data_IF_482069102900
#
_entry.id   IF_482069102900
#
_cell.length_a   1.000
_cell.length_b   1.000
_cell.length_c   1.000
_cell.angle_alpha   90.00
_cell.angle_beta   90.00
_cell.angle_gamma   90.00
#
_symmetry.space_group_name_H-M   'P 1'
#
loop_
_entity.id
_entity.type
_entity.pdbx_description
1 polymer ?
#
# COMPACT_ATOMS: atom_id res chain seq x y z
N UNK A 1 -25.46 24.83 11.31
CA UNK A 1 -25.87 23.94 11.71
C UNK A 1 -25.51 21.99 10.92
N UNK A 2 -24.38 21.99 12.20
CA UNK A 2 -23.61 20.32 11.57
C UNK A 2 -24.41 19.29 11.29
N UNK A 3 -24.40 19.29 10.03
CA UNK A 3 -24.77 18.08 9.73
C UNK A 3 -23.89 16.34 10.17
N UNK A 4 -24.51 15.58 10.82
CA UNK A 4 -23.91 14.61 10.91
C UNK A 4 -23.81 13.22 9.86
N UNK A 5 -22.85 12.80 9.41
CA UNK A 5 -23.55 11.52 8.07
C UNK A 5 -22.52 10.47 8.39
N UNK A 6 -23.70 9.37 8.18
CA UNK A 6 -23.23 7.90 8.69
C UNK A 6 -23.33 7.35 7.68
N UNK A 7 -21.44 6.78 7.24
CA UNK A 7 -21.84 6.01 5.89
C UNK A 7 -22.09 5.04 5.97
N UNK A 8 -22.95 4.13 7.27
CA UNK A 8 -23.66 2.96 6.86
C UNK A 8 -25.04 2.78 6.91
N UNK A 9 -25.48 3.85 6.11
CA UNK A 9 -27.27 4.17 5.96
C UNK A 9 -27.29 4.31 4.31
N UNK A 10 -25.92 4.69 3.97
CA UNK A 10 -26.01 5.05 2.50
C UNK A 10 -26.49 4.11 1.31
N UNK A 11 -27.06 4.45 0.11
CA UNK A 11 -27.77 3.89 -0.90
C UNK A 11 -26.70 3.22 -1.22
N UNK A 12 -27.60 1.80 -1.90
CA UNK A 12 -26.51 0.76 -2.34
C UNK A 12 -25.85 1.14 -3.69
N UNK A 13 -26.49 2.25 -4.23
CA UNK A 13 -26.06 2.59 -5.94
C UNK A 13 -24.96 3.69 -5.98
N UNK A 14 -24.40 3.90 -6.99
CA UNK A 14 -23.73 4.83 -7.34
C UNK A 14 -24.65 6.46 -7.94
N UNK A 15 -24.43 7.52 -7.42
CA UNK A 15 -25.61 8.55 -7.36
C UNK A 15 -25.55 8.96 -9.10
N UNK A 16 -26.47 9.72 -9.03
CA UNK A 16 -26.47 10.79 -10.59
C UNK A 16 -25.27 11.11 -10.48
N UNK A 17 -24.97 11.90 -9.91
CA UNK A 17 -23.82 13.01 -9.46
C UNK A 17 -22.44 11.97 -9.81
N UNK A 18 -22.17 11.09 -9.33
CA UNK A 18 -21.50 10.18 -9.50
C UNK A 18 -21.10 9.76 -11.08
N UNK A 19 -22.33 9.31 -11.82
CA UNK A 19 -22.23 9.00 -13.09
C UNK A 19 -21.74 10.28 -14.05
N UNK A 20 -22.12 11.62 -13.66
CA UNK A 20 -21.97 12.90 -14.28
C UNK A 20 -20.07 13.38 -14.18
N UNK A 21 -19.79 13.28 -12.50
CA UNK A 21 -18.79 13.94 -12.25
C UNK A 21 -17.21 12.88 -12.60
N UNK A 22 -17.74 11.58 -12.36
CA UNK A 22 -16.54 10.57 -12.79
C UNK A 22 -16.58 9.72 -13.72
N UNK A 23 -17.74 9.68 -14.43
CA UNK A 23 -18.05 8.83 -15.46
C UNK A 23 -18.10 9.66 -16.18
N UNK A 24 -19.17 10.09 -17.12
CA UNK A 24 -19.15 10.84 -18.11
C UNK A 24 -18.14 12.38 -18.65
N UNK A 25 -17.37 12.61 -17.53
CA UNK A 25 -16.40 13.50 -17.57
C UNK A 25 -15.35 13.29 -18.32
N UNK A 26 -14.91 11.98 -18.42
CA UNK A 26 -13.01 11.22 -18.62
C UNK A 26 -12.95 11.75 -19.99
N UNK A 27 -14.15 11.68 -20.98
CA UNK A 27 -13.80 11.68 -22.60
C UNK A 27 -13.03 13.19 -23.21
N UNK A 28 -13.41 13.90 -22.44
CA UNK A 28 -13.53 15.72 -22.86
C UNK A 28 -12.15 16.03 -22.91
N UNK A 29 -11.42 15.69 -21.70
CA UNK A 29 -10.16 16.27 -21.24
C UNK A 29 -8.66 15.64 -21.78
N UNK A 30 -8.68 14.65 -22.38
CA UNK A 30 -7.59 13.35 -22.17
C UNK A 30 -7.13 13.43 -21.12
N UNK A 31 -7.59 13.22 -19.90
CA UNK A 31 -7.28 12.67 -18.63
C UNK A 31 -6.64 12.21 -18.57
N UNK A 32 -5.91 11.18 -17.80
CA UNK A 32 -4.87 9.95 -17.53
C UNK A 32 -5.24 9.60 -15.97
N UNK A 33 -5.48 8.26 -16.02
CA UNK A 33 -5.95 7.74 -14.59
C UNK A 33 -4.89 7.56 -13.71
N UNK A 34 -4.64 7.40 -12.33
CA UNK A 34 -3.73 7.00 -11.44
C UNK A 34 -4.77 6.32 -10.23
N UNK A 35 -4.08 5.28 -10.11
CA UNK A 35 -5.06 4.16 -9.57
C UNK A 35 -4.03 3.29 -8.48
N UNK A 36 -4.53 3.35 -7.76
CA UNK A 36 -3.79 2.02 -6.29
C UNK A 36 -4.90 1.44 -5.68
N UNK A 37 -4.66 0.12 -5.51
CA UNK A 37 -5.41 -0.89 -5.29
C UNK A 37 -4.82 -1.90 -3.84
N UNK A 38 -5.70 -1.67 -2.82
CA UNK A 38 -5.26 -2.75 -2.01
C UNK A 38 -6.29 -3.85 -2.02
N UNK A 39 -5.95 -5.20 -1.96
CA UNK A 39 -6.47 -6.55 -2.04
C UNK A 39 -6.31 -7.05 -0.47
N UNK A 40 -7.48 -7.06 -0.06
CA UNK A 40 -7.58 -7.91 1.42
C UNK A 40 -8.24 -8.98 1.25
N UNK A 41 -7.85 -10.04 1.72
CA UNK A 41 -7.86 -11.28 1.74
C UNK A 41 -8.50 -11.96 2.73
N UNK A 42 -9.34 -13.01 2.16
CA UNK A 42 -10.11 -13.45 3.46
C UNK A 42 -11.98 -13.08 3.85
N UNK A 43 -11.28 -11.84 4.77
CA UNK A 43 -12.09 -11.27 4.78
C UNK A 43 -11.99 -9.52 5.43
N UNK A 44 -12.71 -9.10 5.00
CA UNK A 44 -12.78 -6.84 5.01
C UNK A 44 -13.05 -6.80 6.54
N UNK A 45 -12.33 -6.25 7.33
CA UNK A 45 -12.67 -5.58 8.04
C UNK A 45 -13.54 -4.56 8.75
N UNK A 46 -15.09 -5.10 9.24
CA UNK A 46 -15.93 -4.16 9.62
C UNK A 46 -15.77 -2.66 10.08
N UNK A 47 -16.53 -1.93 9.04
CA UNK A 47 -16.30 -0.26 9.03
C UNK A 47 -15.06 0.43 8.71
N UNK A 48 -13.67 -0.77 7.95
CA UNK A 48 -12.55 -0.15 7.55
C UNK A 48 -12.83 0.86 6.59
N UNK A 49 -13.93 0.81 5.67
CA UNK A 49 -14.25 1.65 4.68
C UNK A 49 -14.37 3.02 4.94
N UNK A 50 -15.56 2.76 6.00
CA UNK A 50 -16.25 3.67 6.71
C UNK A 50 -15.23 4.58 7.39
N UNK A 51 -14.47 4.25 7.82
CA UNK A 51 -13.45 4.78 9.30
C UNK A 51 -12.61 5.64 7.96
N UNK A 52 -12.22 4.75 6.69
CA UNK A 52 -11.39 5.81 5.96
C UNK A 52 -12.44 6.86 5.28
N UNK A 53 -13.55 6.81 4.81
CA UNK A 53 -14.35 7.85 4.73
C UNK A 53 -14.84 9.06 5.44
N UNK A 54 -14.51 8.89 6.72
CA UNK A 54 -14.68 10.02 7.93
C UNK A 54 -13.29 10.60 7.74
N UNK A 55 -12.23 9.41 8.17
CA UNK A 55 -10.49 10.37 8.19
C UNK A 55 -10.28 10.97 6.94
N UNK A 56 -10.75 11.08 5.54
CA UNK A 56 -10.66 11.84 4.35
C UNK A 56 -11.41 12.73 4.49
N UNK A 57 -12.15 13.32 5.80
CA UNK A 57 -13.16 14.29 5.73
C UNK A 57 -12.02 15.39 5.63
N UNK A 58 -10.70 15.91 6.36
CA UNK A 58 -10.37 16.97 6.95
C UNK A 58 -9.59 17.03 5.11
N UNK A 59 -9.39 16.54 4.29
CA UNK A 59 -9.13 16.59 3.01
C UNK A 59 -10.28 17.42 1.78
N UNK A 60 -11.44 17.05 2.22
CA UNK A 60 -12.43 17.18 1.17
C UNK A 60 -13.07 18.80 1.11
N UNK A 61 -13.80 19.29 0.48
CA UNK A 61 -15.00 20.49 0.32
C UNK A 61 -15.85 19.99 -0.28
N UNK A 62 -16.48 19.07 -1.27
CA UNK A 62 -17.56 18.48 -1.70
C UNK A 62 -17.64 16.76 -2.08
N UNK A 63 -18.34 16.37 -0.95
CA UNK A 63 -18.42 14.30 -0.82
C UNK A 63 -19.59 14.11 -1.67
N UNK A 64 -19.38 13.07 -2.20
CA UNK A 64 -20.72 12.48 -2.83
C UNK A 64 -20.91 10.89 -2.36
N UNK A 65 -21.35 10.54 -1.57
CA UNK A 65 -21.07 8.87 -1.22
C UNK A 65 -21.95 8.34 -1.60
N UNK A 66 -21.67 6.82 -1.42
CA UNK A 66 -22.85 5.56 -1.20
C UNK A 66 -22.53 4.28 -0.62
N UNK A 67 -22.63 3.23 -0.17
CA UNK A 67 -22.42 2.45 0.56
C UNK A 67 -20.99 1.97 0.37
N UNK A 68 -20.61 1.44 -0.64
CA UNK A 68 -19.40 1.17 -1.58
C UNK A 68 -18.16 1.94 -2.12
N UNK A 69 -18.96 3.36 -2.25
CA UNK A 69 -17.82 4.45 -2.50
C UNK A 69 -18.22 5.64 -2.45
N UNK A 70 -16.82 6.77 -2.71
CA UNK A 70 -16.83 7.65 -1.88
C UNK A 70 -16.16 8.86 -3.18
N UNK A 71 -16.66 9.61 -3.75
CA UNK A 71 -16.24 10.87 -4.73
C UNK A 71 -16.17 11.82 -4.13
N UNK A 72 -14.98 12.58 -3.67
CA UNK A 72 -14.36 13.25 -3.18
C UNK A 72 -14.09 14.48 -4.23
N UNK A 73 -13.80 15.87 -4.18
CA UNK A 73 -13.21 16.99 -4.27
C UNK A 73 -12.77 17.16 -3.30
N UNK A 74 -11.21 17.68 -3.80
CA UNK A 74 -10.24 18.25 -2.92
C UNK A 74 -10.48 19.77 -2.81
N UNK A 75 -9.12 20.18 -1.98
CA UNK A 75 -9.38 21.61 -1.70
C UNK A 75 -8.62 22.13 -2.97
N UNK A 76 -7.48 21.36 -3.82
CA UNK A 76 -7.39 21.71 -5.16
C UNK A 76 -8.24 21.12 -6.53
N UNK A 77 -9.29 21.64 -6.08
CA UNK A 77 -10.63 21.06 -7.06
C UNK A 77 -10.50 19.55 -7.93
N UNK A 78 -9.38 18.46 -7.27
CA UNK A 78 -9.67 17.22 -7.85
C UNK A 78 -10.55 16.68 -7.39
N UNK A 79 -10.45 15.62 -8.37
CA UNK A 79 -11.52 14.53 -8.46
C UNK A 79 -10.60 12.90 -7.44
N UNK A 80 -10.99 12.83 -6.50
CA UNK A 80 -10.75 11.46 -6.12
C UNK A 80 -11.76 10.15 -5.49
N UNK A 81 -11.76 9.32 -6.12
CA UNK A 81 -12.63 8.28 -6.43
C UNK A 81 -12.17 6.83 -5.13
N UNK A 82 -12.51 7.04 -4.43
CA UNK A 82 -12.32 6.27 -3.14
C UNK A 82 -14.05 4.81 -3.29
N UNK A 83 -13.51 3.71 -3.43
CA UNK A 83 -14.47 2.36 -4.19
C UNK A 83 -14.24 0.73 -3.18
N UNK A 84 -14.83 0.34 -2.80
CA UNK A 84 -14.86 -1.01 -2.68
C UNK A 84 -15.38 -1.87 -3.33
N UNK A 85 -15.02 -3.19 -3.40
CA UNK A 85 -16.00 -3.89 -3.98
C UNK A 85 -15.41 -5.33 -3.31
N UNK A 86 -16.31 -6.46 -3.78
CA UNK A 86 -15.94 -7.55 -3.14
C UNK A 86 -16.35 -8.92 -4.01
N UNK A 87 -15.49 -9.47 -4.19
CA UNK A 87 -14.75 -10.34 -5.35
C UNK A 87 -14.65 -12.18 -4.47
N UNK A 88 -15.44 -13.20 -4.60
CA UNK A 88 -15.07 -14.28 -4.12
C UNK A 88 -14.64 -14.01 -2.37
N UNK A 89 -13.56 -14.14 -2.30
CA UNK A 89 -13.27 -13.93 -1.01
C UNK A 89 -12.34 -12.68 -0.80
N UNK A 90 -11.93 -11.83 -2.01
CA UNK A 90 -10.78 -10.83 -1.79
C UNK A 90 -11.76 -9.57 -1.85
N UNK A 91 -12.00 -8.59 -1.05
CA UNK A 91 -11.94 -7.37 -0.90
C UNK A 91 -11.36 -6.08 -1.12
N UNK A 92 -11.67 -5.55 -2.81
CA UNK A 92 -10.87 -4.27 -3.07
C UNK A 92 -11.26 -3.31 -2.41
N UNK A 93 -10.02 -2.52 -2.37
CA UNK A 93 -10.32 -1.30 -1.94
C UNK A 93 -9.40 -0.32 -2.86
N UNK A 94 -10.14 0.29 -3.72
CA UNK A 94 -9.88 1.13 -4.84
C UNK A 94 -9.73 2.86 -4.32
N UNK A 95 -8.22 3.04 -4.64
CA UNK A 95 -8.26 4.37 -5.20
C UNK A 95 -7.62 4.88 -6.28
N UNK A 96 -8.85 6.31 -6.75
CA UNK A 96 -7.72 6.83 -7.99
C UNK A 96 -8.19 7.92 -8.38
N UNK A 97 -7.46 8.90 -9.31
CA UNK A 97 -7.64 9.90 -9.55
C UNK A 97 -7.45 10.10 -11.27
N UNK A 98 -8.05 11.37 -11.39
CA UNK A 98 -8.33 11.89 -12.87
C UNK A 98 -7.09 13.18 -13.25
N UNK A 99 -6.43 13.05 -13.89
CA UNK A 99 -5.37 14.42 -14.00
C UNK A 99 -5.22 14.57 -15.64
N UNK A 100 -4.94 15.45 -16.13
CA UNK A 100 -4.21 15.94 -17.77
C UNK A 100 -2.80 15.24 -17.33
N UNK A 101 -2.44 14.62 -18.39
CA UNK A 101 -1.35 13.72 -18.45
C UNK A 101 0.09 15.10 -18.04
N UNK A 102 0.07 16.10 -17.80
CA UNK A 102 0.90 17.48 -17.28
C UNK A 102 1.28 17.22 -15.67
N UNK A 103 -0.25 16.69 -15.54
CA UNK A 103 -0.62 17.18 -14.02
C UNK A 103 -0.33 15.57 -13.22
N UNK A 104 0.29 14.38 -14.02
CA UNK A 104 0.50 13.56 -13.15
C UNK A 104 1.09 13.66 -11.56
N UNK A 105 2.04 14.15 -11.98
CA UNK A 105 2.87 14.36 -10.37
C UNK A 105 1.90 14.90 -9.38
N UNK A 106 1.24 15.91 -9.60
CA UNK A 106 0.50 16.23 -8.79
C UNK A 106 -0.98 15.42 -8.73
N UNK A 107 -1.52 14.91 -9.36
CA UNK A 107 -2.41 13.68 -9.30
C UNK A 107 -2.14 12.59 -7.92
N UNK A 108 -0.63 12.15 -8.11
CA UNK A 108 -0.21 11.37 -7.19
C UNK A 108 -0.19 12.20 -5.54
N UNK A 109 0.41 13.45 -5.70
CA UNK A 109 0.87 14.08 -4.31
C UNK A 109 -1.02 14.13 -4.01
N UNK A 110 -1.74 14.51 -4.60
CA UNK A 110 -3.30 14.36 -3.99
C UNK A 110 -3.74 13.03 -3.73
N UNK A 111 -3.27 11.89 -4.38
CA UNK A 111 -3.67 10.74 -3.93
C UNK A 111 -3.15 9.75 -2.45
N UNK A 112 -1.46 10.17 -2.13
CA UNK A 112 -1.23 9.75 -1.68
C UNK A 112 -1.77 9.56 0.14
N UNK A 113 -2.21 10.75 0.29
CA UNK A 113 -2.59 10.94 1.69
C UNK A 113 -4.12 10.05 2.08
N UNK A 114 -4.34 9.63 1.24
CA UNK A 114 -5.67 8.70 1.28
C UNK A 114 -4.80 7.01 1.50
N UNK A 115 -4.01 7.31 0.13
CA UNK A 115 -3.20 5.38 0.71
C UNK A 115 -2.56 5.81 1.62
N UNK A 116 -2.07 6.62 2.46
CA UNK A 116 -1.49 6.85 3.31
C UNK A 116 -2.40 5.90 4.54
N UNK A 117 -3.40 6.81 5.05
CA UNK A 117 -4.93 6.54 5.77
C UNK A 117 -5.09 5.08 5.57
N UNK A 118 -5.30 4.75 4.63
CA UNK A 118 -5.80 3.37 4.35
C UNK A 118 -4.96 2.25 4.74
N UNK A 119 -3.78 2.84 4.35
CA UNK A 119 -2.44 1.61 4.80
C UNK A 119 -2.56 1.87 6.44
N UNK A 120 -2.37 3.15 6.80
CA UNK A 120 -2.17 2.92 8.58
C UNK A 120 -3.71 2.65 9.08
N UNK A 121 -4.50 2.48 8.76
CA UNK A 121 -6.09 1.87 9.37
C UNK A 121 -5.41 0.50 9.11
N UNK A 122 -5.17 -0.11 7.57
CA UNK A 122 -5.25 -1.91 7.72
C UNK A 122 -4.00 -2.49 8.66
N UNK A 123 -3.22 -1.78 9.14
CA UNK A 123 -2.17 -2.06 10.46
C UNK A 123 -2.74 -2.37 11.53
N UNK A 124 -4.12 -1.29 11.93
CA UNK A 124 -4.53 -1.41 13.27
C UNK A 124 -5.55 -3.07 13.56
N UNK A 125 -5.75 -3.94 12.59
CA UNK A 125 -6.41 -5.02 12.57
C UNK A 125 -5.54 -6.01 12.08
N UNK A 126 -4.91 -7.02 13.62
CA UNK A 126 -4.15 -8.49 13.13
C UNK A 126 -4.97 -9.19 12.69
N UNK A 127 -3.69 -9.58 11.67
CA UNK A 127 -3.95 -10.46 11.02
C UNK A 127 -5.22 -10.64 10.09
N UNK A 128 -5.22 -9.26 9.03
CA UNK A 128 -5.38 -8.96 8.17
C UNK A 128 -4.34 -9.03 6.90
N UNK A 129 -4.59 -9.88 5.66
CA UNK A 129 -3.90 -10.55 5.27
C UNK A 129 -4.08 -9.06 3.76
N UNK A 130 -3.40 -8.03 3.54
CA UNK A 130 -2.96 -7.37 2.40
C UNK A 130 -2.45 -6.71 1.54
N UNK A 131 -2.70 -7.08 0.19
CA UNK A 131 -1.55 -6.63 -0.55
C UNK A 131 -1.77 -5.35 -1.53
N UNK A 132 -0.92 -4.34 -1.40
CA UNK A 132 -0.95 -3.38 -2.31
C UNK A 132 -0.20 -3.16 -3.92
N UNK A 133 -1.39 -2.86 -4.83
CA UNK A 133 -0.85 -2.70 -6.09
C UNK A 133 -1.06 -1.23 -6.64
N UNK A 134 -0.51 -0.69 -7.50
CA UNK A 134 -0.38 0.07 -8.22
C UNK A 134 -0.91 -0.32 -9.74
N UNK A 135 -2.20 0.21 -10.53
CA UNK A 135 -2.61 -0.62 -11.52
C UNK A 135 -2.08 0.56 -12.66
N UNK A 136 -1.67 -0.35 -13.87
CA UNK A 136 -0.85 0.63 -14.91
C UNK A 136 -1.63 1.26 -15.72
N UNK A 137 -1.30 2.70 -15.44
CA UNK A 137 -2.06 4.17 -15.72
C UNK A 137 -2.56 3.75 -17.57
N UNK A 138 -1.30 3.19 -18.39
CA UNK A 138 -1.06 3.12 -19.59
C UNK A 138 -2.50 2.45 -20.11
N UNK A 139 -3.00 0.86 -19.28
CA UNK A 139 -3.89 0.06 -19.33
C UNK A 139 -5.77 0.70 -20.07
N UNK A 140 -5.85 1.95 -19.13
CA UNK A 140 -6.78 3.06 -18.98
C UNK A 140 -6.54 4.11 -20.70
N UNK A 141 -5.29 3.85 -21.15
CA UNK A 141 -5.84 4.80 -22.21
C UNK A 141 -6.75 4.52 -23.51
N UNK A 142 -7.27 3.17 -23.37
CA UNK A 142 -7.77 2.78 -24.39
C UNK A 142 -9.08 2.05 -24.79
N UNK A 143 -9.84 3.29 -23.73
CA UNK A 143 -11.33 3.20 -23.54
C UNK A 143 -12.31 4.45 -24.67
N UNK A 144 -12.70 3.90 -25.42
CA UNK A 144 -14.10 3.98 -25.98
C UNK A 144 -15.04 4.26 -24.68
N UNK A 145 -16.06 5.14 -24.93
CA UNK A 145 -16.93 5.18 -24.13
C UNK A 145 -17.65 4.89 -23.92
N UNK A 146 -17.86 3.52 -24.21
CA UNK A 146 -19.30 2.31 -24.28
C UNK A 146 -19.01 1.72 -23.18
N UNK A 147 -18.24 1.35 -22.62
CA UNK A 147 -18.21 0.21 -21.53
C UNK A 147 -16.96 0.45 -20.12
N UNK A 148 -17.71 1.03 -19.27
CA UNK A 148 -17.13 1.74 -18.04
C UNK A 148 -18.18 0.77 -17.32
N UNK A 149 -18.79 -0.03 -17.15
CA UNK A 149 -20.17 -0.42 -16.10
C UNK A 149 -19.33 -2.29 -15.77
N UNK A 150 -17.84 -2.65 -15.93
CA UNK A 150 -16.89 -3.54 -15.93
C UNK A 150 -15.83 -3.17 -15.75
N UNK A 151 -15.41 -2.77 -14.34
CA UNK A 151 -13.87 -2.70 -14.29
C UNK A 151 -13.57 -3.78 -13.37
N UNK A 152 -14.31 -4.54 -13.03
CA UNK A 152 -13.83 -6.15 -12.77
C UNK A 152 -13.16 -7.29 -13.44
N UNK A 153 -14.11 -7.00 -14.43
CA UNK A 153 -13.82 -7.78 -15.61
C UNK A 153 -12.42 -7.43 -16.83
N UNK A 154 -11.42 -6.63 -16.31
CA UNK A 154 -10.78 -5.86 -17.09
C UNK A 154 -8.77 -6.64 -17.30
N UNK A 155 -8.50 -7.67 -17.09
CA UNK A 155 -6.56 -7.78 -17.25
C UNK A 155 -6.20 -6.26 -17.54
N UNK A 156 -6.33 -6.07 -16.01
CA UNK A 156 -4.80 -4.63 -16.07
C UNK A 156 -3.85 -5.26 -15.53
N UNK A 157 -2.67 -4.52 -16.34
CA UNK A 157 -1.49 -4.80 -15.62
C UNK A 157 -1.43 -4.47 -14.25
N UNK A 158 -1.02 -5.15 -12.70
CA UNK A 158 -0.75 -4.67 -12.17
C UNK A 158 1.26 -4.32 -11.26
N UNK A 159 1.66 -3.37 -10.58
CA UNK A 159 2.78 -3.05 -10.30
C UNK A 159 2.45 -3.49 -9.06
N UNK A 160 3.42 -4.04 -7.84
CA UNK A 160 3.91 -3.84 -6.41
C UNK A 160 4.10 -3.04 -5.94
N UNK A 161 3.05 -2.82 -4.84
CA UNK A 161 3.10 -1.15 -3.82
C UNK A 161 4.21 -0.70 -3.62
N UNK A 162 5.45 -1.60 -3.70
CA UNK A 162 6.95 -0.71 -3.53
C UNK A 162 7.05 0.27 -4.55
N UNK A 163 6.63 0.61 -5.67
CA UNK A 163 6.21 1.35 -7.11
C UNK A 163 6.05 3.05 -6.27
N UNK A 164 5.50 2.65 -5.19
CA UNK A 164 5.07 4.21 -4.62
C UNK A 164 6.28 4.55 -3.98
N UNK A 165 6.76 3.75 -3.25
CA UNK A 165 8.29 4.57 -2.20
C UNK A 165 9.55 4.27 -2.78
N UNK A 166 9.62 3.82 -4.14
CA UNK A 166 11.12 4.02 -4.89
C UNK A 166 11.09 4.55 -5.78
N UNK A 167 12.13 4.82 -6.60
CA UNK A 167 12.75 6.44 -7.21
C UNK A 167 12.16 5.35 -8.97
N UNK A 168 11.80 6.54 -9.12
CA UNK A 168 11.24 6.80 -10.75
C UNK A 168 12.02 5.79 -11.97
N UNK A 169 12.16 4.84 -12.16
CA UNK A 169 12.88 4.11 -13.58
C UNK A 169 12.85 5.31 -14.77
N UNK A 170 13.87 5.12 -15.75
CA UNK A 170 13.89 5.23 -16.91
C UNK A 170 13.18 4.77 -17.59
N UNK A 171 12.86 3.88 -17.89
CA UNK A 171 12.45 2.51 -18.49
C UNK A 171 11.59 1.91 -17.57
N UNK A 172 10.07 1.70 -18.28
CA UNK A 172 9.56 0.81 -17.41
C UNK A 172 8.53 0.05 -18.68
N UNK A 173 8.09 -1.52 -18.78
CA UNK A 173 7.45 -2.17 -19.71
C UNK A 173 6.07 -2.08 -18.69
N UNK A 174 4.91 -2.20 -19.45
CA UNK A 174 3.65 -2.83 -18.75
C UNK A 174 3.46 -4.30 -18.53
N UNK A 175 3.01 -4.71 -17.38
CA UNK A 175 3.41 -6.36 -16.81
C UNK A 175 2.67 -6.79 -17.91
N UNK A 176 1.58 -6.34 -18.35
CA UNK A 176 0.61 -7.30 -19.10
C UNK A 176 0.99 -6.80 -20.76
N UNK A 177 1.07 -5.95 -21.32
CA UNK A 177 1.27 -6.19 -22.79
C UNK A 177 2.58 -5.76 -23.46
N UNK A 178 3.53 -5.65 -22.48
CA UNK A 178 5.11 -5.89 -22.81
C UNK A 178 6.06 -4.39 -23.61
N UNK A 179 4.04 -3.26 -23.86
CA UNK A 179 4.66 -2.34 -23.91
C UNK A 179 5.59 -1.33 -23.12
N UNK A 180 6.90 -0.39 -23.60
CA UNK A 180 7.17 0.67 -23.08
C UNK A 180 6.32 1.76 -22.57
N UNK A 181 6.00 2.24 -21.55
CA UNK A 181 4.96 3.16 -20.98
C UNK A 181 6.18 4.36 -20.44
N UNK A 182 5.10 5.53 -20.14
CA UNK A 182 5.39 6.68 -19.32
C UNK A 182 5.47 6.02 -17.75
N UNK A 183 6.82 6.07 -16.98
CA UNK A 183 6.79 5.59 -16.08
C UNK A 183 5.68 6.31 -14.70
N UNK A 184 5.77 7.81 -15.49
CA UNK A 184 4.81 8.63 -14.34
C UNK A 184 3.43 8.36 -13.96
N UNK A 185 3.46 7.42 -15.34
CA UNK A 185 1.71 6.47 -14.79
C UNK A 185 1.52 5.69 -13.82
N UNK A 186 2.95 5.45 -13.06
CA UNK A 186 2.82 4.29 -12.12
C UNK A 186 3.97 4.72 -10.50
N UNK A 187 4.82 5.51 -11.02
CA UNK A 187 5.64 6.13 -10.10
C UNK A 187 5.82 7.44 -9.81
N UNK A 188 5.24 7.92 -8.68
CA UNK A 188 5.02 9.12 -8.09
C UNK A 188 6.75 9.63 -8.55
N UNK A 189 6.77 11.23 -8.97
CA UNK A 189 7.87 12.03 -9.08
C UNK A 189 8.51 12.40 -7.64
N UNK A 190 8.29 12.62 -6.96
CA UNK A 190 8.84 12.65 -5.60
C UNK A 190 7.97 11.31 -4.66
N UNK A 191 8.36 10.30 -4.57
CA UNK A 191 7.90 9.24 -3.76
C UNK A 191 8.37 9.74 -2.55
N UNK A 192 7.36 10.26 -1.52
CA UNK A 192 7.52 10.67 0.09
C UNK A 192 8.87 10.09 0.51
N UNK A 193 9.72 11.17 0.68
CA UNK A 193 10.62 10.08 1.14
C UNK A 193 10.37 9.01 2.39
N UNK A 194 10.82 8.28 2.60
CA UNK A 194 10.11 6.73 3.35
C UNK A 194 10.31 8.05 4.64
N UNK A 195 9.54 7.65 5.33
CA UNK A 195 9.29 8.29 6.90
C UNK A 195 9.56 6.62 7.17
N UNK A 196 11.33 6.37 7.18
CA UNK A 196 11.51 5.29 7.15
C UNK A 196 10.40 4.09 8.09
N UNK A 197 9.88 3.51 7.44
CA UNK A 197 8.90 2.03 8.37
C UNK A 197 10.24 1.99 8.99
N UNK A 198 10.17 2.21 10.23
CA UNK A 198 12.18 2.55 10.88
C UNK A 198 12.20 1.29 10.60
N UNK A 199 13.96 1.10 10.10
CA UNK A 199 14.73 -0.51 10.38
C UNK A 199 13.69 -1.53 11.51
N UNK A 200 13.33 -0.76 12.56
CA UNK A 200 12.73 -0.92 13.56
C UNK A 200 10.99 -1.83 12.89
N UNK A 201 10.40 -1.62 12.32
CA UNK A 201 9.21 -2.01 11.51
C UNK A 201 9.30 -3.32 10.94
N UNK A 202 7.48 -3.64 10.76
CA UNK A 202 7.65 -5.11 10.49
C UNK A 202 8.04 -5.33 8.65
N UNK A 203 7.89 -4.31 8.49
CA UNK A 203 8.31 -3.86 6.53
C UNK A 203 10.02 -3.98 6.94
N UNK A 204 10.57 -3.38 7.47
CA UNK A 204 12.03 -3.57 7.67
C UNK A 204 12.66 -4.95 8.28
N UNK A 205 11.88 -5.53 9.18
CA UNK A 205 12.52 -6.57 10.12
C UNK A 205 12.09 -7.92 8.38
N UNK A 206 10.91 -7.91 8.11
CA UNK A 206 10.74 -8.23 6.67
C UNK A 206 11.87 -8.32 5.65
N UNK A 207 12.28 -7.48 5.57
CA UNK A 207 13.26 -6.96 4.45
C UNK A 207 14.58 -7.49 4.79
N UNK A 208 15.12 -6.96 6.15
CA UNK A 208 16.34 -8.02 6.85
C UNK A 208 15.93 -9.16 6.70
N UNK A 209 14.98 -9.71 6.99
CA UNK A 209 14.52 -11.17 7.00
C UNK A 209 14.90 -12.35 5.20
N UNK A 210 14.40 -11.29 4.94
CA UNK A 210 14.74 -12.08 3.15
C UNK A 210 16.25 -12.06 2.70
N UNK A 211 17.05 -10.52 3.59
CA UNK A 211 18.10 -10.83 2.98
C UNK A 211 19.06 -11.87 4.24
N UNK A 212 18.65 -11.75 5.36
CA UNK A 212 19.63 -12.84 6.26
C UNK A 212 19.72 -14.26 5.46
N UNK A 213 19.09 -15.00 5.00
CA UNK A 213 19.73 -16.48 5.04
C UNK A 213 20.05 -17.37 5.94
N UNK A 214 21.04 -18.21 5.78
CA UNK A 214 21.51 -18.87 6.71
C UNK A 214 22.12 -19.13 7.84
N UNK A 215 22.52 -17.70 8.01
CA UNK A 215 23.20 -16.96 8.90
C UNK A 215 22.35 -16.51 9.88
N UNK A 216 20.99 -16.74 10.08
CA UNK A 216 20.25 -16.35 10.91
C UNK A 216 20.27 -16.97 12.53
N UNK A 217 20.67 -18.27 12.71
CA UNK A 217 20.70 -18.83 13.64
C UNK A 217 22.03 -18.74 14.98
N UNK A 218 23.02 -17.87 13.93
CA UNK A 218 24.31 -17.41 14.34
C UNK A 218 23.86 -15.92 15.06
N UNK A 219 22.93 -15.25 13.90
CA UNK A 219 22.27 -13.77 14.43
C UNK A 219 21.53 -14.22 15.53
N UNK A 220 20.73 -14.90 15.80
CA UNK A 220 19.76 -15.83 17.19
C UNK A 220 20.68 -15.34 18.15
N UNK A 221 21.82 -16.12 18.35
CA UNK A 221 22.69 -16.82 19.60
C UNK A 221 23.18 -15.27 19.46
N UNK A 222 23.55 -14.62 19.22
CA UNK A 222 24.55 -12.90 19.24
C UNK A 222 23.52 -11.75 20.04
N UNK A 223 22.44 -12.24 19.49
CA UNK A 223 21.31 -11.60 19.91
C UNK A 223 20.45 -12.13 21.64
N UNK A 224 20.75 -13.30 22.19
CA UNK A 224 20.97 -14.21 23.28
C UNK A 224 19.66 -14.88 23.16
N UNK A 225 19.04 -15.46 21.66
CA UNK A 225 18.36 -16.44 21.84
C UNK A 225 19.13 -17.94 22.28
N UNK A 226 18.47 -18.67 22.89
CA UNK A 226 18.41 -19.91 23.76
C UNK A 226 18.55 -21.17 22.73
N UNK A 227 19.08 -22.34 22.18
CA UNK A 227 19.13 -23.30 20.87
C UNK A 227 17.41 -23.48 21.21
N UNK A 228 17.08 -24.21 22.45
CA UNK A 228 15.60 -24.22 22.74
C UNK A 228 14.44 -23.11 21.99
N UNK A 229 14.63 -21.54 21.93
CA UNK A 229 13.96 -20.60 21.36
C UNK A 229 14.16 -20.50 19.88
N UNK A 230 15.10 -20.91 19.42
CA UNK A 230 15.77 -21.12 17.55
C UNK A 230 14.67 -22.31 16.94
N UNK A 231 15.15 -23.43 17.77
CA UNK A 231 14.55 -24.90 17.61
C UNK A 231 12.87 -24.87 17.65
N UNK A 232 12.37 -23.90 18.82
CA UNK A 232 10.69 -23.46 18.50
C UNK A 232 10.63 -22.31 17.40
N UNK A 233 11.25 -21.32 17.29
CA UNK A 233 11.36 -20.76 15.81
C UNK A 233 10.98 -20.92 14.82
N UNK A 234 12.16 -22.12 14.43
CA UNK A 234 12.14 -22.70 13.53
C UNK A 234 10.73 -24.35 13.62
N UNK A 235 10.61 -24.60 14.46
CA UNK A 235 9.14 -25.51 14.67
C UNK A 235 7.78 -24.93 14.47
N UNK A 236 7.57 -23.26 14.63
CA UNK A 236 6.53 -22.65 14.34
C UNK A 236 6.51 -22.29 12.74
N UNK A 237 7.75 -22.37 11.86
CA UNK A 237 7.62 -21.68 10.94
C UNK A 237 8.52 -23.08 9.77
N UNK A 238 7.90 -23.98 9.93
CA UNK A 238 8.66 -25.40 9.02
C UNK A 238 9.18 -25.09 8.26
N UNK A 239 8.59 -24.53 6.58
CA UNK A 239 8.26 -24.52 4.95
C UNK A 239 9.09 -22.93 5.29
N UNK A 240 9.74 -22.39 5.89
CA UNK A 240 9.95 -20.85 6.18
C UNK A 240 11.16 -20.33 6.64
N UNK A 241 12.42 -20.73 5.92
CA UNK A 241 13.37 -19.67 7.13
C UNK A 241 13.12 -18.23 7.04
N UNK A 242 12.28 -17.62 5.95
CA UNK A 242 12.45 -16.28 5.88
C UNK A 242 11.13 -15.99 7.07
N UNK A 243 10.05 -16.79 7.50
CA UNK A 243 9.47 -16.66 8.82
C UNK A 243 9.80 -16.72 9.84
N UNK A 244 10.70 -18.07 9.75
CA UNK A 244 12.01 -17.66 10.95
C UNK A 244 12.50 -16.78 11.66
N UNK A 245 13.19 -16.36 10.46
CA UNK A 245 14.19 -15.55 10.69
C UNK A 245 13.07 -13.98 11.02
N UNK A 246 12.07 -13.97 10.57
CA UNK A 246 11.21 -12.86 10.86
C UNK A 246 10.69 -12.82 11.75
N UNK A 247 10.21 -14.02 12.66
CA UNK A 247 9.78 -14.41 13.76
C UNK A 247 10.53 -13.79 14.96
N UNK A 248 11.84 -14.61 14.71
CA UNK A 248 13.29 -14.33 15.81
C UNK A 248 13.36 -12.66 15.92
N UNK A 249 13.32 -11.73 14.78
CA UNK A 249 13.61 -10.32 14.90
C UNK A 249 12.46 -9.54 15.83
N UNK A 250 11.05 -10.06 15.20
CA UNK A 250 10.06 -9.74 15.95
C UNK A 250 10.26 -9.55 17.04
N UNK A 251 10.43 -10.67 17.64
CA UNK A 251 10.57 -11.21 19.56
C UNK A 251 12.42 -10.52 19.48
N UNK A 252 12.89 -9.84 19.08
CA UNK A 252 14.01 -9.68 19.64
C UNK A 252 13.86 -7.97 20.14
N UNK A 253 13.00 -7.43 18.76
CA UNK A 253 12.53 -6.38 19.26
C UNK A 253 11.84 -5.79 20.22
N UNK A 254 10.65 -7.42 20.68
CA UNK A 254 10.12 -6.80 22.07
C UNK A 254 10.88 -7.31 23.13
N UNK A 255 11.73 -7.78 23.38
CA UNK A 255 12.96 -7.46 24.24
C UNK A 255 13.53 -6.49 24.45
N UNK A 256 13.52 -5.68 24.16
CA UNK A 256 13.89 -3.97 24.03
C UNK A 256 13.10 -3.14 24.62
N UNK A 257 12.16 -3.55 24.76
CA UNK A 257 11.13 -2.55 25.66
C UNK A 257 11.28 -1.11 24.76
N UNK A 258 10.87 0.09 25.73
CA UNK A 258 10.83 1.35 24.71
C UNK A 258 11.83 1.83 24.00
N UNK A 259 13.15 1.31 24.26
CA UNK A 259 13.88 2.13 23.36
C UNK A 259 15.07 0.98 22.81
N UNK A 260 14.83 0.43 21.76
CA UNK A 260 15.15 -0.54 20.93
C UNK A 260 16.95 -0.09 20.36
N UNK A 261 17.62 -0.61 20.90
CA UNK A 261 19.21 -0.78 20.55
C UNK A 261 19.68 -1.20 18.97
N UNK A 262 19.39 -0.15 17.95
CA UNK A 262 20.37 -0.48 16.60
C UNK A 262 21.60 -1.51 16.29
N UNK A 263 22.66 -0.29 17.42
CA UNK A 263 23.47 -0.35 17.48
C UNK A 263 23.95 -2.09 18.13
N UNK A 264 22.98 -2.43 18.86
CA UNK A 264 23.19 -4.16 19.42
C UNK A 264 22.63 -5.06 18.07
N UNK A 265 22.01 -4.25 17.59
CA UNK A 265 21.47 -5.29 16.22
C UNK A 265 22.75 -5.44 14.94
N UNK A 266 23.27 -4.03 14.78
CA UNK A 266 24.48 -4.09 13.80
C UNK A 266 25.52 -4.88 14.16
N UNK A 267 25.90 -4.81 15.55
CA UNK A 267 26.97 -5.42 16.15
C UNK A 267 26.76 -6.98 15.88
N UNK A 268 25.53 -7.32 16.48
CA UNK A 268 25.36 -9.15 16.19
C UNK A 268 25.14 -9.34 14.93
N UNK A 269 24.84 -8.54 13.90
CA UNK A 269 24.74 -8.87 12.71
C UNK A 269 25.96 -9.05 12.18
N UNK A 270 27.06 -7.89 12.53
CA UNK A 270 28.87 -8.09 12.21
C UNK A 270 29.52 -9.27 12.62
N UNK A 271 28.54 -9.87 14.39
CA UNK A 271 29.09 -10.70 14.76
C UNK A 271 28.66 -12.33 13.60
N UNK A 272 27.76 -12.39 13.27
CA UNK A 272 26.96 -13.28 12.86
C UNK A 272 27.49 -13.50 10.89
N UNK A 273 28.68 -12.83 10.82
CA UNK A 273 29.32 -12.15 9.55
C UNK A 273 28.37 -11.70 8.41
N UNK A 274 27.50 -11.10 8.52
CA UNK A 274 26.71 -10.02 7.93
C UNK A 274 27.37 -8.86 7.59
N UNK A 275 28.30 -8.76 7.82
CA UNK A 275 28.73 -7.00 7.97
C UNK A 275 27.83 -5.74 6.68
N UNK A 276 27.71 -6.32 5.73
CA UNK A 276 26.76 -5.68 4.69
C UNK A 276 25.44 -5.39 5.13
N UNK A 277 24.87 -6.41 6.09
CA UNK A 277 23.69 -5.78 6.34
C UNK A 277 23.54 -5.03 7.49
N UNK A 278 25.25 -5.18 8.37
CA UNK A 278 25.34 -3.88 9.27
C UNK A 278 25.25 -2.67 8.74
N UNK A 279 26.17 -2.59 7.56
CA UNK A 279 26.37 -0.96 7.33
C UNK A 279 25.28 -0.87 7.13
N UNK A 280 24.27 -1.79 6.06
CA UNK A 280 22.73 -1.14 5.52
C UNK A 280 22.40 -0.65 7.03
N UNK A 281 22.05 -1.40 7.92
CA UNK A 281 21.59 -1.38 8.92
C UNK A 281 21.95 0.22 9.91
N UNK A 282 22.93 0.64 9.74
CA UNK A 282 23.49 1.84 10.26
C UNK A 282 23.53 3.22 9.58
N UNK A 283 23.16 2.84 7.81
CA UNK A 283 23.09 3.90 7.30
C UNK A 283 21.43 4.29 7.45
N UNK A 284 20.81 3.61 8.02
CA UNK A 284 19.37 4.02 8.03
C UNK A 284 19.09 4.35 9.34
N UNK A 285 20.17 4.87 10.38
CA UNK A 285 19.90 5.40 11.68
C UNK A 285 19.91 7.33 11.65
#
# INVERSE_FOLDING_TARGET
>A
MNCFRFPWFLENSPTQIYKKLWVSSAIKDRQVEVRVRFEIISYCPVGLFERLSVQINDLVTRVTEWKDGTLVRTLNDRLLLLQRTKEHNVTYLLLATRVPGRELDQGWADLMPIVNKAAGLLKEWPGVLSYLFVDCGHCFGRLDSQEWSNLSSREIGHFPGEVLYTDRPVHLTCPRTGDDINPALVYPSSPPRKSNPGLLSDVGMLCLAKQLGKEWKSLAIELGFTLAEIQRLQSDNPFSTEDSIFSMLVQWRRRQGASVNVSALAAALTAAGRKDLADSVLEHL
#
